data_IF_753537253772
#
_entry.id   IF_753537253772
#
_cell.length_a   1.000
_cell.length_b   1.000
_cell.length_c   1.000
_cell.angle_alpha   90.00
_cell.angle_beta   90.00
_cell.angle_gamma   90.00
#
_symmetry.space_group_name_H-M   'P 1'
#
loop_
_entity.id
_entity.type
_entity.pdbx_description
1 polymer ?
#
# COMPACT_ATOMS: atom_id res chain seq x y z
N UNK A 1 4.64 -19.81 -2.06
CA UNK A 1 5.42 -20.78 -2.10
C UNK A 1 5.63 -21.21 -0.71
N UNK A 2 5.50 -20.40 0.43
CA UNK A 2 5.95 -20.68 1.72
C UNK A 2 5.11 -21.82 2.48
N UNK A 3 4.20 -22.32 1.99
CA UNK A 3 3.54 -23.25 2.81
C UNK A 3 3.86 -24.16 2.05
N UNK A 4 3.88 -24.30 0.79
CA UNK A 4 4.26 -25.58 0.08
C UNK A 4 5.65 -25.89 0.47
N UNK A 5 6.63 -25.11 0.35
CA UNK A 5 7.93 -25.35 1.09
C UNK A 5 7.73 -26.29 2.49
N UNK A 6 6.70 -25.60 3.32
CA UNK A 6 6.92 -25.95 4.79
C UNK A 6 6.01 -27.74 4.63
N UNK A 7 5.11 -27.89 3.70
CA UNK A 7 4.57 -28.72 3.69
C UNK A 7 5.41 -30.00 2.96
N UNK A 8 6.43 -29.33 1.96
CA UNK A 8 7.38 -30.42 1.60
C UNK A 8 8.13 -31.09 2.80
N UNK A 9 8.79 -29.96 3.17
CA UNK A 9 9.42 -30.16 4.78
C UNK A 9 8.62 -31.43 5.60
N UNK A 10 7.83 -30.74 5.73
CA UNK A 10 6.87 -31.96 6.72
C UNK A 10 6.98 -33.61 6.52
N UNK A 11 6.51 -33.25 4.68
CA UNK A 11 6.66 -34.85 4.44
C UNK A 11 8.15 -34.98 4.72
N UNK A 12 8.81 -34.87 4.70
CA UNK A 12 10.35 -35.37 4.57
C UNK A 12 10.50 -36.09 6.17
N UNK A 13 10.02 -34.80 7.25
CA UNK A 13 10.57 -35.27 8.29
C UNK A 13 9.92 -35.83 8.74
N UNK A 14 8.36 -36.28 8.63
CA UNK A 14 7.73 -37.48 8.66
C UNK A 14 8.15 -39.00 8.15
N UNK A 15 8.54 -38.69 7.03
CA UNK A 15 9.27 -40.40 6.44
C UNK A 15 10.88 -40.52 7.37
N UNK A 16 11.34 -39.52 7.64
CA UNK A 16 12.40 -39.62 8.61
C UNK A 16 12.29 -39.78 10.22
N UNK A 17 11.47 -39.70 10.28
CA UNK A 17 11.06 -40.02 11.94
C UNK A 17 9.55 -40.96 12.40
N UNK A 18 8.85 -41.46 11.17
CA UNK A 18 8.15 -42.37 10.94
C UNK A 18 6.75 -42.19 11.95
N UNK A 19 6.76 -40.66 11.45
CA UNK A 19 5.41 -40.03 12.24
C UNK A 19 4.11 -40.30 11.31
N UNK A 20 2.91 -40.49 12.28
CA UNK A 20 1.92 -40.74 11.68
C UNK A 20 1.18 -39.67 10.31
N UNK A 21 0.18 -40.28 9.94
CA UNK A 21 -0.31 -39.37 9.28
C UNK A 21 -1.13 -38.42 10.05
N UNK A 22 -1.97 -38.33 10.98
CA UNK A 22 -2.60 -37.51 11.57
C UNK A 22 -1.57 -36.53 12.14
N UNK A 23 -0.63 -37.07 12.39
CA UNK A 23 0.68 -35.76 13.15
C UNK A 23 0.84 -34.94 11.74
N UNK A 24 0.85 -35.08 10.65
CA UNK A 24 1.16 -34.40 9.55
C UNK A 24 0.06 -33.70 9.16
N UNK A 25 -1.06 -34.02 9.26
CA UNK A 25 -2.49 -33.08 9.29
C UNK A 25 -3.21 -32.04 9.81
N UNK A 26 -2.36 -32.32 11.10
CA UNK A 26 -2.24 -31.41 12.11
C UNK A 26 -1.21 -30.41 12.27
N UNK A 27 0.02 -30.77 11.76
CA UNK A 27 0.88 -29.92 11.32
C UNK A 27 0.93 -29.01 10.23
N UNK A 28 0.33 -29.00 9.20
CA UNK A 28 0.13 -28.46 8.34
C UNK A 28 -1.68 -27.72 8.42
N UNK A 29 -2.57 -28.22 9.27
CA UNK A 29 -3.40 -27.40 9.73
C UNK A 29 -3.11 -26.34 10.62
N UNK A 30 -1.82 -26.68 11.31
CA UNK A 30 -1.30 -26.07 12.07
C UNK A 30 -0.44 -24.13 11.32
N UNK A 31 0.08 -24.62 10.44
CA UNK A 31 1.16 -24.04 9.24
C UNK A 31 -0.12 -23.34 8.14
N UNK A 32 -1.32 -24.32 8.12
CA UNK A 32 -2.56 -22.95 7.60
C UNK A 32 -2.98 -22.02 8.38
N UNK A 33 -3.47 -22.20 9.70
CA UNK A 33 -4.06 -21.64 10.68
C UNK A 33 -2.81 -20.46 11.29
N UNK A 34 -1.80 -20.55 11.32
CA UNK A 34 -0.64 -19.17 11.36
C UNK A 34 -0.37 -18.23 10.18
N UNK A 35 -0.54 -19.11 8.97
CA UNK A 35 -0.35 -18.21 8.01
C UNK A 35 -1.57 -17.57 7.56
N UNK A 36 -3.03 -18.05 7.75
CA UNK A 36 -4.41 -17.45 7.99
C UNK A 36 -4.02 -16.03 9.11
N UNK A 37 -3.72 -16.14 10.40
CA UNK A 37 -3.94 -15.48 11.59
C UNK A 37 -2.86 -14.44 11.37
N UNK A 38 -1.69 -14.55 10.55
CA UNK A 38 -1.00 -13.84 10.23
C UNK A 38 -1.31 -12.61 9.11
N UNK A 39 -1.76 -13.32 8.27
CA UNK A 39 -2.42 -12.22 6.72
C UNK A 39 -4.04 -11.45 7.65
N UNK A 40 -4.53 -12.25 8.85
CA UNK A 40 -5.55 -11.54 9.11
C UNK A 40 -4.98 -9.90 9.71
N UNK A 41 -3.96 -9.84 11.01
CA UNK A 41 -3.71 -9.03 11.35
C UNK A 41 -2.45 -7.77 10.21
N UNK A 42 -1.70 -8.44 9.54
CA UNK A 42 -1.06 -7.65 8.98
C UNK A 42 -1.38 -7.01 7.86
N UNK A 43 -1.34 -5.57 7.24
CA UNK A 43 -1.81 -4.88 6.15
C UNK A 43 -1.05 -5.08 5.13
N UNK A 44 -1.39 -6.49 4.06
CA UNK A 44 -1.14 -6.49 3.18
C UNK A 44 -0.33 -5.69 1.97
N UNK A 45 -1.78 -4.48 1.92
CA UNK A 45 -1.56 -3.59 0.99
C UNK A 45 -0.54 -2.35 1.22
N UNK A 46 0.10 -2.27 2.35
CA UNK A 46 1.17 -1.75 3.09
C UNK A 46 2.37 -1.91 3.23
N UNK A 47 2.49 -3.73 3.33
CA UNK A 47 3.14 -4.25 2.83
C UNK A 47 3.86 -3.90 1.01
N UNK A 48 3.04 -4.75 0.66
CA UNK A 48 3.11 -4.19 -1.01
C UNK A 48 3.03 -2.70 -1.35
N UNK A 49 2.47 -1.86 -1.04
CA UNK A 49 3.34 -0.10 -1.58
C UNK A 49 4.32 -0.11 -1.17
N UNK A 50 4.81 -0.46 0.51
CA UNK A 50 6.22 -0.20 0.91
C UNK A 50 7.41 -0.56 0.33
N UNK A 51 7.00 -2.45 -0.59
CA UNK A 51 8.08 -2.70 -0.94
C UNK A 51 7.99 -2.07 -2.50
N UNK A 52 6.68 -1.89 -2.99
CA UNK A 52 6.92 -0.86 -4.52
C UNK A 52 8.19 0.33 -4.31
N UNK A 53 8.18 0.57 -3.53
CA UNK A 53 8.23 2.41 -3.10
C UNK A 53 9.62 2.28 -2.97
N UNK A 54 10.35 1.08 -2.18
CA UNK A 54 11.56 0.90 -1.75
C UNK A 54 12.36 0.34 -3.22
N UNK A 55 11.77 -0.29 -3.66
CA UNK A 55 12.25 -1.17 -5.18
C UNK A 55 12.52 0.00 -6.24
N UNK A 56 11.23 0.98 -6.40
CA UNK A 56 11.07 2.22 -7.02
C UNK A 56 12.08 2.95 -7.07
N UNK A 57 12.37 3.30 -5.59
CA UNK A 57 14.02 4.07 -5.19
C UNK A 57 15.12 3.63 -5.45
N UNK A 58 15.47 2.18 -4.87
CA UNK A 58 16.33 1.46 -5.33
C UNK A 58 17.17 1.53 -7.18
N UNK A 59 16.04 1.42 -8.01
CA UNK A 59 16.49 0.52 -9.29
C UNK A 59 15.88 2.16 -9.76
N UNK A 60 15.74 3.14 -8.84
CA UNK A 60 15.60 4.44 -10.07
C UNK A 60 14.70 4.52 -11.33
N UNK A 61 15.09 4.76 -12.14
CA UNK A 61 14.10 4.85 -14.09
C UNK A 61 14.84 3.41 -14.06
N UNK A 62 15.10 2.39 -14.18
CA UNK A 62 15.58 1.01 -14.44
C UNK A 62 14.21 -0.02 -13.79
N UNK A 63 13.88 0.91 -12.74
CA UNK A 63 12.54 -0.44 -11.87
C UNK A 63 11.27 -0.02 -12.84
N UNK A 64 9.93 -1.10 -12.14
CA UNK A 64 8.89 -1.21 -12.78
C UNK A 64 8.05 0.11 -12.64
N UNK A 65 7.14 0.73 -13.93
CA UNK A 65 6.68 1.73 -13.76
C UNK A 65 5.72 1.75 -12.73
N UNK A 66 5.79 2.71 -11.82
CA UNK A 66 4.93 3.08 -10.63
C UNK A 66 3.78 3.39 -11.09
N UNK A 67 2.33 1.98 -10.78
CA UNK A 67 0.76 2.34 -10.83
C UNK A 67 0.42 2.80 -9.33
N UNK A 68 0.11 4.42 -10.06
CA UNK A 68 -0.31 5.51 -8.85
C UNK A 68 -1.76 4.89 -8.62
N UNK A 69 -2.39 4.60 -9.96
CA UNK A 69 -3.82 4.46 -9.54
C UNK A 69 -3.87 2.69 -8.62
N UNK A 70 -3.50 2.06 -8.61
CA UNK A 70 -3.15 1.24 -7.78
C UNK A 70 -2.99 1.59 -6.11
N UNK A 71 -1.47 2.43 -6.10
CA UNK A 71 -1.47 3.16 -5.09
C UNK A 71 -2.76 3.96 -4.63
N UNK A 72 -3.60 4.61 -5.34
CA UNK A 72 -4.64 5.37 -4.86
C UNK A 72 -5.89 4.27 -4.65
N UNK A 73 -5.94 2.49 -4.71
CA UNK A 73 -6.89 2.17 -4.80
C UNK A 73 -6.59 1.61 -3.14
N UNK A 74 -5.30 1.26 -3.13
CA UNK A 74 -4.91 0.86 -1.58
C UNK A 74 -5.58 1.82 -0.05
N UNK A 75 -6.17 3.17 -0.34
CA UNK A 75 -6.58 3.95 0.59
C UNK A 75 -5.25 3.89 1.67
N UNK A 76 -5.83 4.43 2.66
CA UNK A 76 -4.80 4.48 3.98
C UNK A 76 -3.69 3.71 4.13
N UNK A 77 -3.47 2.42 3.57
CA UNK A 77 -2.61 1.53 3.37
C UNK A 77 -1.23 2.00 2.84
N UNK A 78 -1.67 3.12 1.69
CA UNK A 78 -0.78 3.67 0.46
C UNK A 78 0.24 4.77 0.93
N UNK A 79 -0.69 5.56 2.16
CA UNK A 79 -0.78 6.77 2.47
C UNK A 79 0.92 7.06 2.89
N UNK A 80 1.74 6.36 3.78
CA UNK A 80 3.01 6.73 3.97
C UNK A 80 3.87 5.98 3.27
N UNK A 81 3.48 5.17 1.62
CA UNK A 81 4.22 5.30 0.48
C UNK A 81 4.17 6.14 -0.46
N UNK A 82 3.12 6.56 -0.67
CA UNK A 82 2.62 7.88 -1.15
C UNK A 82 3.64 9.32 -0.97
N UNK A 83 3.43 9.49 0.29
CA UNK A 83 4.34 10.63 1.38
C UNK A 83 5.79 10.16 0.88
N UNK A 84 6.33 8.59 0.87
CA UNK A 84 7.90 8.94 0.89
C UNK A 84 7.91 9.08 -0.52
N UNK A 85 7.12 8.22 -1.43
CA UNK A 85 7.68 8.66 -2.84
C UNK A 85 7.63 10.05 -3.29
N UNK A 86 6.70 10.73 -2.80
CA UNK A 86 6.45 12.44 -2.47
C UNK A 86 8.05 13.16 -2.52
N UNK A 87 8.24 12.96 -1.44
CA UNK A 87 9.49 13.23 -0.80
C UNK A 87 11.25 12.82 -1.38
N UNK A 88 10.74 11.69 -1.94
CA UNK A 88 12.10 11.95 -3.13
C UNK A 88 11.98 11.99 -4.57
N UNK A 89 10.34 12.84 -5.45
CA UNK A 89 10.26 13.30 -6.12
C UNK A 89 10.63 14.51 -6.55
N UNK A 90 11.99 14.17 -7.78
CA UNK A 90 12.47 15.03 -8.28
C UNK A 90 11.57 16.10 -9.75
N UNK A 91 11.02 15.21 -10.01
CA UNK A 91 10.21 15.70 -11.37
C UNK A 91 8.91 16.38 -10.54
N UNK A 92 8.59 17.61 -10.96
CA UNK A 92 7.47 18.27 -10.78
C UNK A 92 6.08 18.04 -11.09
N UNK A 93 6.37 17.65 -11.90
CA UNK A 93 4.83 16.95 -12.62
C UNK A 93 4.60 15.35 -11.44
N UNK A 94 5.40 14.30 -11.86
CA UNK A 94 5.16 13.43 -10.98
C UNK A 94 5.30 14.36 -8.90
N UNK A 95 5.82 15.24 -8.93
CA UNK A 95 5.45 15.36 -7.45
C UNK A 95 3.92 16.44 -7.31
N UNK A 96 3.65 16.86 -8.21
CA UNK A 96 2.11 16.84 -8.00
C UNK A 96 1.41 16.19 -8.08
N UNK A 97 1.35 14.95 -8.57
CA UNK A 97 0.62 13.74 -8.63
C UNK A 97 0.76 13.11 -8.19
N UNK A 98 2.21 13.47 -7.05
CA UNK A 98 2.08 12.10 -5.32
C UNK A 98 1.35 13.13 -4.66
N UNK A 99 1.52 14.24 -4.34
CA UNK A 99 1.05 15.50 -3.49
C UNK A 99 -0.14 15.32 -4.31
N UNK A 100 -1.57 15.28 -5.21
CA UNK A 100 -2.87 15.31 -4.66
C UNK A 100 -2.88 13.77 -4.34
N UNK A 101 -2.39 12.65 -4.59
CA UNK A 101 -2.96 11.14 -4.02
C UNK A 101 -2.39 10.89 -2.28
N UNK A 102 -1.70 11.72 -1.83
CA UNK A 102 -1.25 11.60 -0.92
C UNK A 102 -2.19 12.72 0.09
N UNK A 103 -1.88 13.81 -0.48
CA UNK A 103 -3.40 14.55 -0.08
C UNK A 103 -4.80 13.80 0.23
N UNK A 104 -4.80 13.47 -0.49
CA UNK A 104 -6.66 12.78 -1.10
C UNK A 104 -7.16 11.89 0.17
N UNK A 105 -5.63 10.85 -0.07
CA UNK A 105 -5.55 9.52 1.06
C UNK A 105 -5.97 10.13 2.60
N UNK A 106 -5.01 11.16 3.16
CA UNK A 106 -4.62 11.82 3.84
C UNK A 106 -5.84 12.16 4.53
N UNK A 107 -6.26 13.39 3.82
CA UNK A 107 -7.80 13.91 4.56
C UNK A 107 -8.91 12.97 4.44
N UNK A 108 -9.17 11.64 3.64
CA UNK A 108 -10.12 11.05 3.83
C UNK A 108 -9.76 10.02 4.92
N UNK A 109 -8.47 9.81 5.68
CA UNK A 109 -7.68 9.05 6.35
C UNK A 109 -8.35 9.83 7.79
N UNK A 110 -8.12 11.49 7.57
CA UNK A 110 -7.90 12.32 8.83
C UNK A 110 -9.53 12.24 8.98
N UNK A 111 -10.52 12.50 8.08
CA UNK A 111 -11.85 12.24 8.32
C UNK A 111 -12.54 11.37 9.18
N UNK A 112 -12.22 10.02 8.96
CA UNK A 112 -12.23 8.44 8.97
C UNK A 112 -11.61 8.69 10.87
N UNK A 113 -10.28 9.02 10.70
CA UNK A 113 -9.78 8.73 12.25
C UNK A 113 -10.67 10.02 13.08
N UNK A 114 -11.47 10.92 12.70
CA UNK A 114 -12.25 11.82 13.33
C UNK A 114 -13.49 10.69 13.88
N UNK A 115 -14.13 10.48 13.04
CA UNK A 115 -15.13 9.68 13.99
C UNK A 115 -14.96 8.14 14.42
N UNK A 116 -15.03 7.91 16.03
CA UNK A 116 -15.39 7.15 16.90
C UNK A 116 -15.02 5.55 16.52
N UNK A 117 -16.01 5.60 15.70
CA UNK A 117 -16.17 4.00 15.34
C UNK A 117 -15.07 3.45 14.09
N UNK A 118 -15.05 4.67 13.54
CA UNK A 118 -13.72 4.19 11.97
C UNK A 118 -11.78 4.83 12.66
N UNK A 119 -12.10 5.08 13.85
CA UNK A 119 -10.75 5.39 14.33
C UNK A 119 -10.06 4.04 14.77
N UNK A 120 -8.63 3.75 13.74
CA UNK A 120 -7.87 2.62 14.20
C UNK A 120 -6.42 3.17 14.71
N UNK A 121 -5.83 2.70 15.99
CA UNK A 121 -4.35 3.08 16.12
C UNK A 121 -3.37 3.21 15.18
N UNK A 122 -3.49 2.33 14.05
CA UNK A 122 -2.68 1.53 12.70
C UNK A 122 -3.21 2.93 12.27
N UNK A 123 -4.21 3.80 11.63
CA UNK A 123 -4.55 4.58 11.34
C UNK A 123 -3.79 6.20 11.37
N UNK A 124 -3.83 6.26 12.79
CA UNK A 124 -3.48 7.43 13.58
C UNK A 124 -1.84 7.36 13.65
N UNK A 125 -1.67 6.27 13.72
CA UNK A 125 -0.17 6.26 13.41
C UNK A 125 0.62 6.85 11.81
N UNK A 126 -0.34 6.28 11.37
CA UNK A 126 0.17 7.00 9.66
C UNK A 126 -0.21 8.59 9.33
N UNK A 127 -1.14 8.56 10.22
CA UNK A 127 -1.57 10.28 10.02
C UNK A 127 -0.36 10.92 10.62
N UNK A 128 0.49 10.71 11.52
CA UNK A 128 1.45 11.16 12.67
C UNK A 128 2.53 10.71 11.83
N UNK A 129 2.51 9.67 11.35
CA UNK A 129 4.16 9.67 10.24
C UNK A 129 4.21 10.82 9.43
N UNK A 130 2.99 10.99 8.48
CA UNK A 130 2.91 11.93 7.22
C UNK A 130 3.27 13.49 7.65
N UNK A 131 2.65 13.44 8.89
CA UNK A 131 2.83 14.97 9.47
C UNK A 131 3.72 15.12 10.20
N UNK A 132 4.52 14.10 10.55
CA UNK A 132 6.08 14.51 10.83
C UNK A 132 6.76 14.41 9.25
N UNK A 133 6.65 14.20 7.97
CA UNK A 133 7.18 14.43 6.85
C UNK A 133 6.84 15.79 6.39
N UNK A 134 5.79 16.18 7.00
CA UNK A 134 5.50 17.40 5.56
C UNK A 134 4.47 18.42 6.19
N UNK A 135 4.60 18.29 8.15
CA UNK A 135 3.95 19.17 8.93
C UNK A 135 2.16 19.39 8.66
N UNK A 136 1.75 20.18 9.15
CA UNK A 136 0.19 20.61 9.35
C UNK A 136 -0.42 21.55 8.15
N UNK A 137 0.55 22.09 7.20
CA UNK A 137 0.37 22.75 5.79
C UNK A 137 -0.12 21.95 4.50
N UNK A 138 -1.52 22.56 4.36
CA UNK A 138 -2.45 22.30 2.88
C UNK A 138 -1.10 22.31 1.62
N UNK A 139 -1.15 21.88 0.82
CA UNK A 139 0.04 21.74 -0.18
C UNK A 139 -0.83 22.62 -1.07
N UNK A 140 0.46 22.91 -1.51
CA UNK A 140 -0.32 23.64 -2.94
C UNK A 140 -0.29 22.76 -3.89
N UNK A 141 -1.49 22.47 -4.56
CA UNK A 141 -1.67 21.75 -5.95
C UNK A 141 -1.99 22.13 -7.08
N UNK A 142 -1.59 22.10 -8.49
CA UNK A 142 -1.89 22.49 -9.74
C UNK A 142 -3.10 22.63 -9.93
N UNK A 143 -3.95 23.74 -10.58
CA UNK A 143 -4.91 24.04 -10.92
C UNK A 143 -5.48 23.04 -12.05
N UNK A 144 -6.90 22.00 -11.61
CA UNK A 144 -7.17 21.11 -12.49
C UNK A 144 -9.41 20.84 -12.44
N UNK A 145 -9.08 21.95 -13.49
CA UNK A 145 -10.97 22.37 -13.38
C UNK A 145 -11.60 20.98 -13.62
N UNK A 146 -11.08 20.33 -14.85
CA UNK A 146 -11.80 19.48 -15.74
C UNK A 146 -11.62 17.67 -14.03
N UNK A 147 -11.11 18.24 -13.12
CA UNK A 147 -10.87 17.47 -11.89
C UNK A 147 -9.27 16.36 -12.43
N UNK A 148 -8.92 15.33 -11.91
CA UNK A 148 -7.61 14.94 -12.32
C UNK A 148 -8.17 13.02 -12.26
N UNK A 149 -7.20 12.34 -12.61
CA UNK A 149 -7.20 10.49 -12.69
C UNK A 149 -7.17 9.87 -11.40
N UNK A 150 -7.19 9.09 -11.77
CA UNK A 150 -6.61 7.76 -9.95
C UNK A 150 -5.25 8.35 -10.63
N UNK A 151 -4.43 8.16 -11.15
CA UNK A 151 -3.07 7.94 -11.34
C UNK A 151 -2.15 10.10 -10.78
N UNK A 152 -3.10 10.76 -10.81
CA UNK A 152 -3.00 12.18 -10.23
C UNK A 152 -3.13 12.63 -11.37
N UNK A 153 -3.07 12.78 -12.55
CA UNK A 153 -3.15 13.27 -13.86
C UNK A 153 -4.09 14.37 -14.23
N UNK A 154 -4.06 15.68 -14.29
CA UNK A 154 -4.92 16.53 -14.24
C UNK A 154 -5.44 16.34 -16.09
N UNK A 155 -6.85 16.03 -15.56
CA UNK A 155 -7.83 15.69 -17.42
C UNK A 155 -7.60 16.94 -18.24
N UNK A 156 -7.62 16.94 -19.78
CA UNK A 156 -7.64 18.24 -20.12
C UNK A 156 -9.10 18.48 -20.14
N UNK A 157 -9.45 19.50 -21.16
CA UNK A 157 -10.44 20.13 -20.98
C UNK A 157 -11.50 19.40 -22.04
N UNK A 158 -12.87 19.11 -21.71
CA UNK A 158 -13.49 18.08 -22.88
C UNK A 158 -13.70 19.16 -24.48
N UNK A 159 -13.17 17.99 -25.16
CA UNK A 159 -13.05 18.11 -26.52
C UNK A 159 -14.65 19.00 -26.91
N UNK A 160 -15.15 19.73 -27.44
CA UNK A 160 -16.03 20.22 -28.09
C UNK A 160 -16.03 20.01 -29.34
N UNK A 161 -16.73 19.04 -29.92
CA UNK A 161 -16.97 18.57 -31.14
C UNK A 161 -18.38 19.75 -31.39
N UNK A 162 -18.24 20.84 -32.40
CA UNK A 162 -18.76 21.22 -33.05
C UNK A 162 -19.23 20.73 -34.25
N UNK A 163 -20.49 20.29 -33.59
CA UNK A 163 -21.54 19.95 -34.83
C UNK A 163 -21.98 20.90 -35.71
#
# INVERSE_FOLDING_TARGET
MGLVATGLALIGWRLLVDRSAAWLINANALAAVTALVTASVVDLGAVAAAWNVRTALEMGKAGPPRDLCYMGRLGPSSLVSLATLEQHAREPRLRDRLTYLRWERQTETAGAQADWRLWTPRNARRLATVGGMFGTKTPRLRSAPDGRRCDGLILPPPRIEIL
#
